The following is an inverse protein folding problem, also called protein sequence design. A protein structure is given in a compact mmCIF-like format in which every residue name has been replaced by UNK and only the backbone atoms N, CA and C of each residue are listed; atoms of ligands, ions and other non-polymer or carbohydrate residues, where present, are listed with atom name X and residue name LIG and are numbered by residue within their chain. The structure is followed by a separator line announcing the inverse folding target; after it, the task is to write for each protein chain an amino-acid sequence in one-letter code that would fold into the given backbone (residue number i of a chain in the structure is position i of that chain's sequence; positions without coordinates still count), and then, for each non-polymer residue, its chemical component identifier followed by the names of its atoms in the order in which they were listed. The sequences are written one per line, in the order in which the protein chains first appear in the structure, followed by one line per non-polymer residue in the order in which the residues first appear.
data_IF_279692686380
#
_entry.id   IF_279692686380
#
_cell.length_a   1.000
_cell.length_b   1.000
_cell.length_c   1.000
_cell.angle_alpha   90.00
_cell.angle_beta   90.00
_cell.angle_gamma   90.00
#
_symmetry.space_group_name_H-M   'P 1'
#
loop_
_entity.id
_entity.type
_entity.pdbx_description
1 polymer ?
#
# COMPACT_ATOMS: atom_id res chain seq x y z
N UNK A 1 -52.51 3.84 60.90
CA UNK A 1 -52.47 3.48 59.40
C UNK A 1 -52.21 4.81 58.17
N UNK A 2 -52.65 5.73 58.72
CA UNK A 2 -52.73 6.97 57.47
C UNK A 2 -51.35 7.74 57.36
N UNK A 3 -50.24 7.63 58.47
CA UNK A 3 -49.13 8.07 58.35
C UNK A 3 -48.39 7.42 57.26
N UNK A 4 -48.02 6.16 56.63
CA UNK A 4 -47.16 5.89 56.43
C UNK A 4 -47.64 5.00 54.74
N UNK A 5 -48.89 4.91 54.66
CA UNK A 5 -49.80 4.92 53.78
C UNK A 5 -50.01 5.41 52.42
N UNK A 6 -49.73 7.10 53.06
CA UNK A 6 -50.30 8.39 51.98
C UNK A 6 -48.84 8.25 51.07
N UNK A 7 -47.65 8.76 52.11
CA UNK A 7 -46.20 8.91 50.86
C UNK A 7 -45.98 7.59 50.28
N UNK A 8 -46.23 6.41 50.65
CA UNK A 8 -46.08 4.91 49.57
C UNK A 8 -46.84 5.20 47.82
N UNK A 9 -48.37 5.67 48.83
CA UNK A 9 -49.36 5.78 47.35
C UNK A 9 -48.94 6.79 46.64
N UNK A 10 -48.25 7.67 47.22
CA UNK A 10 -47.81 9.17 46.65
C UNK A 10 -46.65 8.75 45.50
N UNK A 11 -45.52 8.27 46.14
CA UNK A 11 -44.47 7.32 45.38
C UNK A 11 -44.48 6.51 45.00
N UNK A 12 -45.70 5.42 44.91
CA UNK A 12 -45.65 4.38 43.95
C UNK A 12 -46.65 5.24 42.62
N UNK A 13 -47.62 6.56 42.78
CA UNK A 13 -48.29 7.15 42.10
C UNK A 13 -46.85 7.91 41.04
N UNK A 14 -46.26 8.45 41.23
CA UNK A 14 -45.13 9.00 41.04
C UNK A 14 -44.18 8.44 39.67
N UNK A 15 -43.70 7.30 40.36
CA UNK A 15 -43.21 6.45 40.22
C UNK A 15 -43.58 5.55 38.74
N UNK A 16 -45.14 5.44 39.28
CA UNK A 16 -45.44 4.80 37.72
C UNK A 16 -45.80 5.71 36.71
N UNK A 17 -46.46 6.83 37.01
CA UNK A 17 -46.02 8.50 36.27
C UNK A 17 -44.83 8.49 35.56
N UNK A 18 -43.78 8.67 36.19
CA UNK A 18 -42.52 8.99 35.39
C UNK A 18 -41.96 7.39 34.65
N UNK A 19 -42.29 6.46 34.56
CA UNK A 19 -42.10 5.00 34.40
C UNK A 19 -42.75 4.94 32.74
N UNK A 20 -44.09 5.69 33.30
CA UNK A 20 -44.96 4.97 31.79
C UNK A 20 -44.98 6.56 30.89
N UNK A 21 -44.42 8.01 31.10
CA UNK A 21 -43.97 8.91 30.28
C UNK A 21 -42.62 8.03 30.00
N UNK A 22 -41.44 7.83 30.18
CA UNK A 22 -40.28 7.54 29.56
C UNK A 22 -40.28 5.89 28.84
N UNK A 23 -41.31 4.94 29.02
CA UNK A 23 -42.07 3.80 28.57
C UNK A 23 -42.70 4.49 26.96
N UNK A 24 -43.48 5.92 26.91
CA UNK A 24 -44.07 6.36 25.96
C UNK A 24 -43.11 6.99 25.37
N UNK A 25 -41.49 8.32 25.71
CA UNK A 25 -40.79 8.33 25.25
C UNK A 25 -39.78 7.33 24.27
N UNK A 26 -39.48 6.53 24.68
CA UNK A 26 -38.55 5.69 24.33
C UNK A 26 -38.89 4.97 23.13
N UNK A 27 -40.48 4.96 23.15
CA UNK A 27 -41.02 4.42 21.83
C UNK A 27 -41.17 5.27 20.71
N UNK A 28 -41.51 6.21 21.13
CA UNK A 28 -42.12 7.29 20.36
C UNK A 28 -40.24 8.11 19.60
N UNK A 29 -39.87 7.93 20.60
CA UNK A 29 -38.28 8.85 19.86
C UNK A 29 -37.13 7.20 19.70
N UNK A 30 -37.41 6.25 19.55
CA UNK A 30 -37.18 5.17 19.02
C UNK A 30 -36.86 5.22 17.23
N UNK A 31 -35.27 5.33 17.06
CA UNK A 31 -34.46 5.54 15.77
C UNK A 31 -34.74 4.44 14.93
N UNK A 32 -35.87 4.16 14.00
CA UNK A 32 -35.43 2.38 13.18
C UNK A 32 -34.04 3.00 12.88
N UNK A 33 -32.68 1.77 13.40
CA UNK A 33 -31.84 1.79 12.89
C UNK A 33 -31.72 0.74 11.36
N UNK A 34 -31.38 1.08 10.62
CA UNK A 34 -30.79 0.26 9.24
C UNK A 34 -30.85 -1.32 9.45
N UNK A 35 -31.10 -2.30 9.53
CA UNK A 35 -30.51 -3.33 9.53
C UNK A 35 -28.94 -3.81 9.09
N UNK A 36 -28.59 -2.90 7.78
CA UNK A 36 -27.12 -3.32 7.88
C UNK A 36 -26.18 -2.86 8.67
N UNK A 37 -26.82 -1.65 9.02
CA UNK A 37 -26.13 -0.94 10.69
C UNK A 37 -25.88 -1.74 11.03
N UNK A 38 -26.60 -2.92 11.68
CA UNK A 38 -26.41 -3.60 13.01
C UNK A 38 -25.59 -4.70 12.31
N UNK A 39 -26.04 -5.43 11.19
CA UNK A 39 -25.00 -6.47 10.75
C UNK A 39 -23.91 -5.96 10.64
N UNK A 40 -23.13 -4.85 10.04
CA UNK A 40 -22.04 -3.94 9.84
C UNK A 40 -21.18 -4.18 11.16
N UNK A 41 -22.13 -3.30 12.07
CA UNK A 41 -21.62 -3.71 13.69
C UNK A 41 -21.24 -4.80 14.25
N UNK A 42 -21.96 -5.14 14.04
CA UNK A 42 -21.81 -6.95 14.50
C UNK A 42 -20.48 -7.60 14.31
N UNK A 43 -20.35 -7.08 12.74
CA UNK A 43 -18.94 -7.95 12.73
C UNK A 43 -17.59 -7.20 13.05
N UNK A 44 -18.15 -5.92 13.26
CA UNK A 44 -17.29 -5.10 13.87
C UNK A 44 -16.61 -5.76 15.23
N UNK A 45 -14.92 -5.43 15.85
CA UNK A 45 -14.01 -5.58 16.75
C UNK A 45 -14.99 -5.31 18.10
N UNK A 46 -16.10 -4.17 18.21
CA UNK A 46 -16.52 -3.17 18.93
C UNK A 46 -15.41 -2.42 20.24
N UNK A 47 -14.06 -2.42 19.56
CA UNK A 47 -13.40 -1.71 20.36
C UNK A 47 -13.07 -0.11 20.95
N UNK A 48 -13.87 0.17 19.34
CA UNK A 48 -14.18 2.05 19.75
C UNK A 48 -12.98 2.99 19.54
N UNK A 49 -11.91 2.92 19.31
CA UNK A 49 -10.31 2.71 18.88
C UNK A 49 -10.66 4.52 18.31
N UNK A 50 -11.04 4.29 17.44
CA UNK A 50 -11.36 6.07 16.53
C UNK A 50 -10.22 5.35 15.15
N UNK A 51 -9.56 4.79 15.17
CA UNK A 51 -8.22 4.33 14.21
C UNK A 51 -8.82 4.59 12.65
N UNK A 52 -9.74 4.19 12.46
CA UNK A 52 -10.42 4.52 11.47
C UNK A 52 -10.86 6.11 10.84
N UNK A 53 -10.72 6.58 11.75
CA UNK A 53 -11.59 8.29 11.99
C UNK A 53 -12.80 8.64 12.14
N UNK A 54 -13.56 7.54 12.19
CA UNK A 54 -14.77 7.92 13.22
C UNK A 54 -15.07 7.45 14.37
N UNK A 55 -16.54 7.85 14.77
CA UNK A 55 -17.03 7.98 16.22
C UNK A 55 -17.28 6.50 16.53
N UNK A 56 -16.25 6.09 17.19
CA UNK A 56 -16.21 4.36 17.56
C UNK A 56 -16.49 3.36 16.11
N UNK A 57 -16.79 1.77 16.72
CA UNK A 57 -17.86 1.35 15.69
C UNK A 57 -18.94 1.47 15.53
N UNK A 58 -20.02 2.03 16.48
CA UNK A 58 -21.33 2.39 15.57
C UNK A 58 -21.11 3.43 14.44
N UNK A 59 -20.35 4.21 14.74
CA UNK A 59 -19.95 5.43 13.52
C UNK A 59 -19.64 4.48 12.64
N UNK A 60 -18.62 4.12 12.57
CA UNK A 60 -17.90 3.92 11.75
C UNK A 60 -19.17 2.56 10.58
N UNK A 61 -20.05 1.64 11.29
CA UNK A 61 -20.93 0.61 10.76
C UNK A 61 -21.73 1.23 10.16
N UNK A 62 -22.69 2.79 10.52
CA UNK A 62 -23.03 3.67 10.01
C UNK A 62 -23.04 4.34 8.66
N UNK A 63 -21.68 4.83 8.93
CA UNK A 63 -20.66 5.12 7.49
C UNK A 63 -20.48 4.18 6.19
N UNK A 64 -20.29 2.96 6.32
CA UNK A 64 -20.16 1.82 5.56
C UNK A 64 -21.59 1.93 4.97
N UNK A 65 -22.88 1.50 6.17
CA UNK A 65 -23.97 1.27 5.64
C UNK A 65 -24.97 2.49 4.72
N UNK A 66 -24.79 3.26 5.22
CA UNK A 66 -25.35 4.75 4.67
C UNK A 66 -24.74 5.40 4.04
N UNK A 67 -23.49 5.75 3.99
CA UNK A 67 -22.86 6.92 3.23
C UNK A 67 -21.48 6.15 2.45
N UNK A 68 -21.35 4.96 1.85
CA UNK A 68 -20.09 4.36 1.33
C UNK A 68 -18.82 4.38 1.69
N UNK A 69 -18.79 4.62 3.16
CA UNK A 69 -17.20 4.39 3.67
C UNK A 69 -16.69 3.19 2.97
N UNK A 70 -15.31 3.14 3.11
CA UNK A 70 -14.57 2.14 2.15
C UNK A 70 -14.37 0.96 3.85
N UNK A 71 -15.26 -0.37 3.48
CA UNK A 71 -14.76 -1.66 4.23
C UNK A 71 -13.56 -1.57 5.30
N UNK A 72 -12.55 -1.48 4.76
CA UNK A 72 -10.73 -1.79 4.60
C UNK A 72 -10.29 -1.07 5.90
N UNK A 73 -10.98 0.23 6.86
CA UNK A 73 -10.41 0.99 7.35
C UNK A 73 -10.18 0.00 9.26
N UNK A 74 -11.01 -0.77 8.85
CA UNK A 74 -11.06 -1.41 10.43
C UNK A 74 -9.45 -2.01 10.74
N UNK A 75 -8.77 -1.59 11.04
CA UNK A 75 -7.12 -2.11 11.51
C UNK A 75 -7.09 -3.25 12.65
N UNK A 76 -8.07 -2.75 13.74
CA UNK A 76 -7.77 -4.24 14.95
C UNK A 76 -9.36 -5.44 14.18
N UNK A 77 -9.91 -5.05 13.01
CA UNK A 77 -10.80 -6.23 12.50
C UNK A 77 -9.85 -7.11 11.27
N UNK A 78 -9.14 -6.61 10.74
CA UNK A 78 -8.27 -7.20 9.81
C UNK A 78 -9.15 -7.54 8.39
N UNK A 79 -8.26 -8.59 7.96
CA UNK A 79 -8.79 -9.25 6.81
C UNK A 79 -10.18 -9.77 6.98
N UNK A 80 -10.33 -10.15 8.12
CA UNK A 80 -11.45 -10.96 8.33
C UNK A 80 -13.14 -10.41 8.86
N UNK A 81 -12.91 -9.30 8.90
CA UNK A 81 -13.80 -8.05 9.34
C UNK A 81 -14.19 -7.60 8.06
N UNK A 82 -12.89 -7.40 7.31
CA UNK A 82 -13.45 -6.64 5.41
C UNK A 82 -14.34 -7.53 4.79
N UNK A 83 -14.32 -9.28 4.82
CA UNK A 83 -14.45 -10.22 4.23
C UNK A 83 -16.27 -9.95 4.64
N UNK A 84 -16.35 -10.62 6.15
CA UNK A 84 -17.60 -10.49 6.45
C UNK A 84 -18.71 -8.98 6.50
N UNK A 85 -17.79 -7.56 6.32
CA UNK A 85 -18.45 -6.59 6.47
C UNK A 85 -18.76 -6.09 4.51
N UNK A 86 -18.46 -7.17 3.77
CA UNK A 86 -18.07 -7.43 2.12
C UNK A 86 -19.23 -7.94 2.20
N UNK A 87 -18.91 -9.53 2.70
CA UNK A 87 -20.71 -10.02 2.24
C UNK A 87 -21.91 -9.64 2.56
N UNK A 88 -22.14 -8.52 3.59
CA UNK A 88 -23.19 -7.89 4.16
C UNK A 88 -23.58 -6.55 3.02
N UNK A 89 -22.58 -6.22 2.64
CA UNK A 89 -22.79 -5.30 1.73
C UNK A 89 -23.18 -5.55 0.09
N UNK A 90 -23.29 -6.79 -0.10
CA UNK A 90 -23.16 -7.13 -1.54
C UNK A 90 -21.85 -6.83 -2.53
N UNK A 91 -20.83 -6.56 -1.76
CA UNK A 91 -19.50 -5.74 -2.58
C UNK A 91 -18.48 -7.26 -2.25
N UNK A 92 -18.33 -7.99 -3.61
CA UNK A 92 -16.90 -8.74 -3.15
C UNK A 92 -16.13 -7.74 -2.51
N UNK A 93 -15.32 -8.38 -1.63
CA UNK A 93 -14.11 -7.87 -0.77
C UNK A 93 -12.59 -8.23 -1.82
N UNK A 94 -12.80 -7.53 -2.52
CA UNK A 94 -11.69 -7.47 -3.51
C UNK A 94 -10.78 -6.34 -2.37
N UNK A 95 -10.09 -7.09 -1.79
CA UNK A 95 -8.81 -6.59 -1.12
C UNK A 95 -8.07 -5.52 -2.03
N UNK A 96 -8.68 -4.33 -2.05
CA UNK A 96 -8.53 -2.93 -2.77
C UNK A 96 -7.06 -2.88 -3.05
N UNK A 97 -7.40 -3.25 -4.45
CA UNK A 97 -5.36 -3.21 -5.34
C UNK A 97 -5.15 -2.36 -5.05
N UNK A 98 -5.49 -1.00 -4.16
CA UNK A 98 -5.27 0.15 -3.90
C UNK A 98 -4.72 0.58 -2.47
N UNK A 99 -4.84 -0.77 -1.41
CA UNK A 99 -4.30 -0.77 -0.14
C UNK A 99 -2.94 -0.83 0.06
N UNK A 100 -2.91 0.25 0.29
CA UNK A 100 -1.46 0.84 1.24
C UNK A 100 -0.67 -0.01 2.16
N UNK A 101 0.25 -0.63 1.45
CA UNK A 101 1.19 -1.77 2.94
C UNK A 101 2.40 -1.19 2.92
N UNK A 102 3.20 -1.41 4.14
CA UNK A 102 4.76 -0.67 4.62
C UNK A 102 5.54 -1.40 3.57
N UNK A 103 6.22 -0.53 3.00
CA UNK A 103 7.40 -1.05 2.27
C UNK A 103 8.66 -0.46 2.25
N UNK A 104 10.16 -1.55 2.60
CA UNK A 104 11.23 -0.98 3.10
C UNK A 104 11.71 -0.07 2.16
N UNK A 105 12.42 1.20 2.14
CA UNK A 105 12.88 2.13 0.73
C UNK A 105 14.38 1.83 1.25
N UNK A 106 15.11 0.81 1.77
CA UNK A 106 16.41 0.51 1.43
C UNK A 106 16.98 -0.55 1.49
N UNK A 107 17.67 -0.78 0.04
CA UNK A 107 18.58 -1.62 -0.29
C UNK A 107 20.12 -2.03 0.51
N UNK A 108 20.20 -1.06 1.06
CA UNK A 108 21.77 -0.74 1.29
C UNK A 108 21.87 -1.47 2.80
N UNK A 109 22.58 -2.86 2.27
CA UNK A 109 22.97 -4.28 3.58
C UNK A 109 24.33 -3.23 4.05
N UNK A 110 24.71 -4.14 4.87
CA UNK A 110 26.01 -3.90 5.72
C UNK A 110 27.16 -4.19 4.73
N UNK A 111 27.20 -4.84 3.24
CA UNK A 111 28.04 -5.09 2.63
C UNK A 111 27.78 -3.91 1.61
N UNK A 112 26.92 -3.32 1.53
CA UNK A 112 26.67 -2.16 0.24
C UNK A 112 27.28 -0.94 0.78
N UNK A 113 27.31 -0.60 2.40
CA UNK A 113 27.05 0.47 3.06
C UNK A 113 28.33 0.40 3.81
N UNK A 114 29.39 1.12 3.22
CA UNK A 114 30.76 2.16 3.95
C UNK A 114 29.64 1.78 6.16
N UNK A 115 30.48 0.99 6.77
CA UNK A 115 30.35 1.06 8.02
C UNK A 115 30.57 2.43 8.94
N UNK A 116 30.44 2.71 10.21
CA UNK A 116 31.34 3.91 10.70
C UNK A 116 31.92 3.27 11.73
N UNK A 117 31.15 2.61 12.86
CA UNK A 117 31.75 2.10 14.01
C UNK A 117 31.48 0.78 13.80
N UNK A 118 32.17 -0.55 14.79
CA UNK A 118 31.24 -1.39 15.19
C UNK A 118 31.06 -1.16 16.33
N UNK A 119 29.98 -1.59 16.83
CA UNK A 119 29.39 -0.89 18.42
C UNK A 119 29.54 -2.52 19.47
N UNK A 120 30.18 -2.16 20.18
CA UNK A 120 30.15 -3.46 21.68
C UNK A 120 29.71 -3.20 22.52
N UNK A 121 28.50 -2.52 22.82
CA UNK A 121 27.92 -2.02 23.90
C UNK A 121 26.17 -2.78 23.75
N UNK A 122 25.32 -2.46 24.71
CA UNK A 122 24.36 -2.83 25.10
C UNK A 122 22.97 -2.07 24.21
N UNK A 123 23.58 -1.47 23.47
CA UNK A 123 22.17 -0.87 22.43
C UNK A 123 22.27 -1.80 21.65
N UNK A 124 20.42 -1.32 21.71
CA UNK A 124 19.73 -2.77 20.91
C UNK A 124 18.66 -2.56 20.19
N UNK A 125 18.16 -0.80 20.04
CA UNK A 125 16.97 -0.06 19.15
C UNK A 125 17.62 0.83 18.22
N UNK A 126 16.76 0.77 17.26
CA UNK A 126 17.18 1.89 16.31
C UNK A 126 17.57 3.29 16.48
N UNK A 127 16.15 3.76 17.33
CA UNK A 127 16.55 5.00 18.08
C UNK A 127 17.69 5.02 18.76
N UNK A 128 18.39 4.80 19.71
CA UNK A 128 19.59 4.73 20.05
C UNK A 128 20.53 4.18 19.40
N UNK A 129 20.44 3.88 18.05
CA UNK A 129 21.53 3.92 17.07
C UNK A 129 21.66 5.24 16.30
N UNK A 130 20.28 5.56 16.10
CA UNK A 130 20.09 6.89 15.05
C UNK A 130 20.71 7.48 16.04
N UNK A 131 20.49 7.79 17.43
CA UNK A 131 21.24 9.04 18.00
C UNK A 131 22.82 8.92 18.05
N UNK A 132 23.25 8.17 18.33
CA UNK A 132 24.57 7.64 18.18
C UNK A 132 25.16 7.72 16.69
N UNK A 133 25.64 8.83 16.77
CA UNK A 133 26.27 9.47 15.06
C UNK A 133 25.55 9.20 13.97
N UNK A 134 24.39 9.12 14.11
CA UNK A 134 23.83 8.51 12.84
C UNK A 134 23.00 7.58 12.76
N UNK A 135 23.53 6.60 13.43
CA UNK A 135 23.68 4.86 13.34
C UNK A 135 25.32 4.64 12.98
N UNK A 136 25.00 2.93 12.69
CA UNK A 136 26.12 2.16 12.64
C UNK A 136 26.35 2.73 10.68
N UNK A 137 25.94 2.94 10.12
CA UNK A 137 26.02 2.67 9.01
C UNK A 137 26.26 3.84 8.18
N UNK A 138 27.55 4.63 7.02
CA UNK A 138 27.49 5.50 6.87
C UNK A 138 27.16 6.75 5.88
N UNK A 139 25.59 6.17 5.27
CA UNK A 139 24.40 6.38 4.98
C UNK A 139 23.37 6.84 6.19
N UNK A 140 23.14 8.18 6.45
CA UNK A 140 22.03 8.54 7.30
C UNK A 140 21.16 8.14 6.70
N UNK A 141 20.76 7.61 6.34
CA UNK A 141 18.99 7.18 5.56
C UNK A 141 19.30 5.45 5.45
N UNK A 142 20.08 4.80 5.99
CA UNK A 142 19.96 3.69 5.91
C UNK A 142 19.31 2.95 7.04
N UNK A 143 18.48 1.82 6.54
CA UNK A 143 17.93 1.21 7.73
C UNK A 143 18.99 0.34 8.44
N UNK A 144 19.04 0.70 9.75
CA UNK A 144 19.72 0.43 10.55
C UNK A 144 19.76 -1.29 11.49
N UNK A 145 18.59 -1.80 10.91
CA UNK A 145 17.82 -3.42 11.57
C UNK A 145 18.10 -3.85 12.48
N UNK A 146 17.76 -2.71 13.83
CA UNK A 146 17.67 -3.34 15.25
C UNK A 146 16.23 -3.79 15.49
N UNK A 147 15.09 -3.48 14.65
CA UNK A 147 13.93 -4.07 14.76
C UNK A 147 12.79 -3.20 14.85
N UNK A 148 13.10 -1.84 15.93
CA UNK A 148 11.83 -1.19 16.43
C UNK A 148 10.70 -1.25 15.57
N UNK A 149 10.88 -1.12 14.75
CA UNK A 149 9.69 -1.38 13.64
C UNK A 149 8.71 -2.63 13.94
N UNK A 150 9.41 -4.03 14.20
CA UNK A 150 8.79 -5.61 14.44
C UNK A 150 8.30 -5.27 15.69
N UNK A 151 8.86 -4.42 17.03
CA UNK A 151 8.52 -4.64 17.78
C UNK A 151 7.09 -3.71 18.16
N UNK A 152 6.47 -2.92 16.91
CA UNK A 152 5.32 -2.14 17.24
C UNK A 152 4.95 -2.56 15.83
N UNK A 153 4.75 -3.79 15.30
CA UNK A 153 3.90 -4.15 14.86
C UNK A 153 2.84 -4.86 15.60
N UNK A 154 1.24 -4.42 15.35
CA UNK A 154 0.15 -5.96 15.69
C UNK A 154 0.63 -6.94 15.49
N UNK A 155 0.68 -7.43 14.04
CA UNK A 155 0.34 -8.22 13.19
C UNK A 155 1.61 -9.11 12.64
N UNK A 156 2.78 -8.79 13.61
CA UNK A 156 3.62 -9.65 13.38
C UNK A 156 4.48 -9.64 11.94
N UNK A 157 4.03 -8.60 11.31
CA UNK A 157 4.73 -8.67 9.42
C UNK A 157 5.58 -8.32 9.20
N UNK A 158 6.67 -8.20 10.23
CA UNK A 158 8.29 -7.64 10.03
C UNK A 158 9.14 -8.13 10.81
N UNK A 159 10.19 -8.41 9.75
CA UNK A 159 11.36 -9.27 10.49
C UNK A 159 12.37 -8.61 10.20
N UNK A 160 13.45 -8.57 10.94
CA UNK A 160 14.71 -8.34 10.53
C UNK A 160 15.59 -9.93 9.85
N UNK A 161 15.52 -9.60 8.28
CA UNK A 161 16.53 -10.84 7.51
C UNK A 161 18.71 -10.50 8.38
N UNK A 162 19.34 -11.83 7.73
CA UNK A 162 20.72 -12.08 7.80
C UNK A 162 21.19 -10.96 7.22
N UNK A 163 21.08 -9.84 5.95
CA UNK A 163 21.16 -8.93 5.56
C UNK A 163 21.54 -7.32 6.68
N UNK A 164 20.79 -7.57 7.55
CA UNK A 164 20.62 -6.36 8.42
C UNK A 164 19.72 -5.17 7.97
N UNK A 165 18.79 -5.94 7.26
CA UNK A 165 17.47 -5.14 6.68
C UNK A 165 16.33 -5.88 7.32
N UNK A 166 15.06 -4.97 7.22
CA UNK A 166 13.83 -5.15 7.57
C UNK A 166 13.00 -6.10 6.23
N UNK A 167 12.45 -7.57 6.00
CA UNK A 167 11.46 -7.54 5.78
C UNK A 167 10.19 -7.45 5.94
N UNK A 168 9.22 -6.87 5.19
CA UNK A 168 7.95 -6.83 5.36
C UNK A 168 7.00 -7.63 4.38
N UNK A 169 6.12 -8.41 4.99
CA UNK A 169 4.87 -9.80 4.41
C UNK A 169 4.25 -8.25 4.26
N UNK A 170 3.36 -8.07 3.18
CA UNK A 170 2.85 -7.24 2.49
C UNK A 170 1.45 -7.54 2.37
N UNK A 171 1.08 -8.99 2.50
CA UNK A 171 0.13 -9.68 2.78
C UNK A 171 -0.69 -9.58 4.25
N UNK A 172 0.61 -9.77 4.94
CA UNK A 172 0.40 -9.68 6.54
C UNK A 172 -0.56 -7.95 6.85
N UNK A 173 0.33 -7.20 6.05
CA UNK A 173 0.47 -5.44 6.85
C UNK A 173 -1.38 -5.38 6.84
N UNK A 174 -1.58 -4.56 7.96
CA UNK A 174 -2.70 -4.23 8.20
C UNK A 174 -2.91 -2.52 7.98
N UNK A 175 -2.03 -2.18 7.04
CA UNK A 175 -1.67 -0.17 6.93
C UNK A 175 -1.62 0.71 7.75
N UNK A 176 -1.75 0.20 9.58
CA UNK A 176 -2.00 1.04 10.82
C UNK A 176 -0.89 1.78 10.47
N UNK A 177 0.18 1.76 9.72
CA UNK A 177 1.31 3.15 9.84
C UNK A 177 2.27 2.79 11.21
N UNK A 178 2.20 2.26 11.89
CA UNK A 178 2.99 2.41 13.16
C UNK A 178 4.64 2.36 13.09
N UNK A 179 4.60 1.09 12.14
CA UNK A 179 6.48 1.25 11.56
C UNK A 179 6.98 2.27 11.14
N UNK A 180 6.00 3.37 10.27
CA UNK A 180 6.60 4.57 9.67
C UNK A 180 6.94 5.56 10.34
N UNK A 181 5.91 5.58 11.72
CA UNK A 181 6.10 6.67 12.58
C UNK A 181 7.45 6.22 13.63
N UNK A 182 7.45 5.04 14.16
CA UNK A 182 8.47 4.68 14.98
C UNK A 182 9.88 4.36 14.23
N UNK A 183 10.00 4.52 12.31
CA UNK A 183 11.12 4.41 12.43
C UNK A 183 12.19 5.89 12.36
N UNK A 184 13.02 5.91 12.59
CA UNK A 184 13.91 7.45 13.38
C UNK A 184 14.87 7.51 12.03
N UNK A 185 15.03 6.71 11.32
CA UNK A 185 15.36 7.24 9.60
C UNK A 185 14.68 7.05 8.81
N UNK A 186 12.92 7.35 8.91
CA UNK A 186 11.95 7.22 7.95
C UNK A 186 11.82 6.72 6.71
N UNK A 187 12.60 5.64 6.54
CA UNK A 187 12.89 4.56 5.48
C UNK A 187 11.78 3.53 5.49
N UNK A 188 10.26 3.73 5.80
CA UNK A 188 9.39 2.71 5.37
C UNK A 188 8.59 3.59 4.93
N UNK A 189 7.76 3.11 4.15
CA UNK A 189 7.43 4.02 3.15
C UNK A 189 5.61 3.05 3.31
N UNK A 190 4.57 4.03 3.39
CA UNK A 190 3.16 3.17 2.83
C UNK A 190 2.96 3.41 1.52
N UNK A 191 2.73 2.22 0.57
CA UNK A 191 3.16 2.55 -0.81
C UNK A 191 1.90 1.85 -1.24
N UNK A 192 1.14 1.85 -2.08
CA UNK A 192 0.34 0.76 -2.71
C UNK A 192 0.25 -0.58 -3.08
N UNK A 193 -0.45 -1.35 -2.73
CA UNK A 193 0.03 -3.08 -2.64
C UNK A 193 0.53 -3.34 -4.79
N UNK A 194 -0.68 -2.70 -5.14
CA UNK A 194 -0.25 -2.71 -6.63
C UNK A 194 1.19 -2.44 -7.02
N UNK A 195 1.92 -1.34 -6.54
CA UNK A 195 3.19 -0.77 -7.04
C UNK A 195 3.83 -1.88 -6.69
N UNK A 196 3.98 -2.72 -7.37
CA UNK A 196 5.47 -3.97 -8.07
C UNK A 196 6.92 -3.19 -8.31
N UNK A 197 7.08 -2.16 -8.79
CA UNK A 197 8.08 -1.48 -9.00
C UNK A 197 8.10 -0.17 -8.14
N UNK A 198 9.56 -0.24 -7.27
CA UNK A 198 9.49 0.66 -5.96
C UNK A 198 11.55 0.54 -6.16
N UNK A 199 11.22 2.32 -5.85
CA UNK A 199 13.18 2.69 -5.42
C UNK A 199 13.38 2.43 -4.22
N UNK A 200 14.27 1.12 -3.89
CA UNK A 200 15.20 0.91 -3.04
C UNK A 200 15.61 1.99 -1.81
N UNK A 201 15.61 3.30 -2.21
CA UNK A 201 16.15 4.24 -1.55
C UNK A 201 15.55 5.09 -0.94
N UNK A 202 15.87 5.63 0.60
CA UNK A 202 15.37 7.55 0.89
C UNK A 202 16.79 8.07 1.06
N UNK A 203 17.53 7.82 0.67
CA UNK A 203 18.53 9.05 0.66
C UNK A 203 18.36 10.42 -0.31
N UNK A 204 18.08 11.56 0.14
CA UNK A 204 18.23 12.66 -0.34
C UNK A 204 19.80 13.43 -0.80
N UNK A 205 20.75 12.76 -0.25
CA UNK A 205 21.88 13.38 -0.32
C UNK A 205 22.09 13.33 -2.30
N UNK A 206 22.95 14.30 -2.47
CA UNK A 206 23.67 14.01 -3.84
C UNK A 206 24.38 13.00 -3.98
N UNK A 207 24.28 13.05 -5.61
CA UNK A 207 24.72 11.07 -5.89
C UNK A 207 26.11 11.14 -5.16
N UNK A 208 27.37 11.68 -5.71
CA UNK A 208 28.44 12.04 -5.32
C UNK A 208 28.89 10.86 -3.71
N UNK A 209 27.80 11.72 -2.52
CA UNK A 209 27.75 11.05 -1.29
C UNK A 209 27.15 10.44 -1.36
N UNK A 210 26.07 10.18 -1.82
CA UNK A 210 24.93 9.03 -1.99
C UNK A 210 25.89 7.65 -2.18
N UNK A 211 26.66 7.85 -3.64
CA UNK A 211 27.14 6.77 -3.80
C UNK A 211 28.56 6.60 -2.84
N UNK A 212 29.54 7.36 -2.28
CA UNK A 212 30.31 7.05 -1.17
C UNK A 212 29.76 6.35 -0.22
N UNK A 213 28.65 6.77 -0.01
CA UNK A 213 28.38 6.16 1.71
C UNK A 213 27.72 4.87 1.02
N UNK A 214 27.12 4.32 -0.04
CA UNK A 214 26.22 3.15 -0.42
C UNK A 214 25.99 3.21 -2.21
N UNK A 215 26.70 1.66 -2.03
CA UNK A 215 27.26 1.06 -3.26
C UNK A 215 25.58 0.95 -4.35
N UNK A 216 24.71 0.71 -3.53
CA UNK A 216 23.02 0.49 -4.18
C UNK A 216 21.96 1.31 -4.30
N UNK A 217 22.58 2.93 -3.53
CA UNK A 217 21.77 4.08 -3.54
C UNK A 217 21.40 4.71 -4.54
N UNK A 218 20.47 5.32 -4.94
CA UNK A 218 19.80 5.98 -6.03
C UNK A 218 20.72 7.26 -6.00
N UNK A 219 21.09 7.82 -7.14
CA UNK A 219 22.42 9.04 -7.33
C UNK A 219 21.56 10.13 -7.79
N UNK A 220 20.14 10.27 -7.92
CA UNK A 220 19.57 11.29 -9.03
C UNK A 220 19.94 11.34 -10.61
N UNK A 221 20.06 10.58 -11.27
CA UNK A 221 21.11 10.45 -12.20
C UNK A 221 20.10 11.00 -13.52
N UNK A 222 18.77 10.82 -13.07
CA UNK A 222 17.76 10.83 -14.18
C UNK A 222 17.37 10.16 -15.42
N UNK A 223 18.48 8.89 -15.58
CA UNK A 223 18.37 7.84 -16.48
C UNK A 223 17.02 7.24 -16.39
N UNK A 224 16.34 6.98 -15.29
CA UNK A 224 15.19 6.39 -15.31
C UNK A 224 14.35 7.38 -15.52
N UNK A 225 13.99 8.39 -15.74
CA UNK A 225 13.20 9.00 -15.80
C UNK A 225 13.37 9.49 -17.36
N UNK A 226 14.06 9.49 -17.92
CA UNK A 226 14.09 9.83 -19.29
C UNK A 226 14.10 8.57 -20.02
N UNK A 227 13.81 7.29 -19.79
CA UNK A 227 13.82 5.64 -19.77
C UNK A 227 12.08 5.58 -20.03
N UNK A 228 11.52 6.11 -18.99
CA UNK A 228 9.84 5.87 -18.92
C UNK A 228 9.28 6.28 -20.11
N UNK A 229 8.53 5.28 -20.90
CA UNK A 229 7.87 5.29 -21.91
C UNK A 229 6.69 6.18 -21.50
N UNK A 230 6.37 6.29 -20.38
CA UNK A 230 4.82 6.85 -20.16
C UNK A 230 4.94 7.87 -18.42
N UNK A 231 6.13 8.48 -18.73
CA UNK A 231 6.88 9.78 -17.92
C UNK A 231 6.08 9.25 -16.64
N UNK A 232 6.28 8.24 -16.12
CA UNK A 232 5.59 7.97 -14.67
C UNK A 232 6.97 7.96 -13.13
N UNK A 233 8.64 8.67 -13.76
CA UNK A 233 8.86 8.78 -13.09
C UNK A 233 9.43 10.64 -13.14
N UNK A 234 10.02 10.71 -11.88
CA UNK A 234 10.30 12.08 -11.65
C UNK A 234 11.54 12.23 -10.23
N UNK A 235 12.36 12.86 -10.40
CA UNK A 235 13.87 12.74 -9.78
C UNK A 235 13.63 14.55 -8.70
N UNK A 236 12.77 14.06 -7.37
CA UNK A 236 12.81 15.14 -6.63
C UNK A 236 13.91 14.85 -5.88
N UNK A 237 14.61 16.19 -4.92
CA UNK A 237 15.54 15.73 -3.88
C UNK A 237 16.90 15.20 -4.41
N UNK A 238 17.10 15.14 -5.47
CA UNK A 238 17.94 13.84 -5.54
C UNK A 238 17.98 12.07 -5.60
N UNK A 239 16.51 12.19 -5.86
CA UNK A 239 16.26 10.87 -5.14
C UNK A 239 14.75 10.57 -6.45
N UNK A 240 14.87 9.18 -6.96
CA UNK A 240 13.65 9.35 -8.20
C UNK A 240 12.37 8.97 -7.47
N UNK A 241 11.22 9.32 -7.65
CA UNK A 241 9.81 9.12 -7.43
C UNK A 241 9.19 8.28 -8.33
N UNK A 242 8.58 7.27 -8.22
CA UNK A 242 8.05 6.74 -9.20
C UNK A 242 6.11 6.63 -8.91
N UNK A 243 5.59 7.18 -9.73
CA UNK A 243 4.08 7.49 -9.42
C UNK A 243 3.42 6.15 -9.77
N UNK A 244 2.63 5.55 -8.67
CA UNK A 244 1.63 4.30 -9.12
C UNK A 244 0.68 4.03 -10.03
N UNK A 245 0.21 5.43 -10.19
CA UNK A 245 -1.00 5.11 -11.59
C UNK A 245 -0.48 5.17 -12.93
N UNK A 246 0.85 5.85 -13.04
CA UNK A 246 1.04 6.22 -14.33
C UNK A 246 1.80 4.91 -14.57
N UNK A 247 2.62 4.18 -13.65
CA UNK A 247 3.30 3.06 -13.61
C UNK A 247 3.03 1.85 -14.42
N UNK A 248 3.19 1.60 -15.68
CA UNK A 248 2.68 0.17 -16.52
C UNK A 248 3.66 -0.74 -15.81
N UNK A 249 4.44 -0.74 -15.45
CA UNK A 249 5.66 -2.07 -14.66
C UNK A 249 6.51 -2.62 -16.02
N UNK A 250 6.74 -1.74 -17.38
CA UNK A 250 7.85 -2.49 -18.03
C UNK A 250 8.78 -2.77 -17.41
N UNK A 251 9.35 -2.87 -16.09
CA UNK A 251 10.77 -2.88 -16.25
C UNK A 251 11.92 -2.02 -16.60
N UNK A 252 11.97 -1.22 -17.50
CA UNK A 252 12.77 -0.28 -18.17
C UNK A 252 13.95 0.44 -17.37
N UNK A 253 13.75 0.83 -16.34
CA UNK A 253 14.07 1.50 -15.22
C UNK A 253 14.59 0.49 -14.14
N UNK A 254 14.31 -0.55 -13.88
CA UNK A 254 15.34 -1.03 -13.13
C UNK A 254 16.32 -1.65 -14.02
N UNK A 255 16.29 -2.09 -15.24
CA UNK A 255 17.57 -2.83 -15.88
C UNK A 255 18.34 -1.78 -16.62
N UNK A 256 17.96 -1.13 -16.48
CA UNK A 256 18.99 0.33 -17.03
C UNK A 256 19.39 1.25 -15.24
N UNK A 257 18.96 1.45 -14.18
CA UNK A 257 19.25 1.93 -13.18
C UNK A 257 20.67 1.30 -12.71
N UNK A 258 21.94 2.23 -12.75
CA UNK A 258 23.64 1.69 -13.05
C UNK A 258 23.84 1.22 -11.28
N UNK A 259 22.86 1.39 -10.03
CA UNK A 259 23.33 1.49 -8.65
C UNK A 259 22.59 0.04 -8.24
N UNK A 260 21.24 -0.21 -9.39
CA UNK A 260 20.23 -1.03 -8.73
C UNK A 260 19.39 -0.93 -7.79
N UNK A 261 19.40 0.46 -7.72
CA UNK A 261 18.82 0.80 -6.13
C UNK A 261 17.10 1.02 -6.69
N UNK A 262 16.70 0.56 -8.09
CA UNK A 262 14.87 0.64 -8.13
C UNK A 262 15.00 -1.32 -8.44
N UNK A 263 13.87 -1.86 -7.52
CA UNK A 263 13.58 -3.42 -7.05
C UNK A 263 12.25 -3.53 -8.30
N UNK A 264 11.82 -4.57 -8.95
CA UNK A 264 10.78 -5.01 -9.61
C UNK A 264 10.43 -6.55 -8.82
N UNK A 265 8.75 -6.29 -8.07
CA UNK A 265 8.32 -7.67 -8.30
C UNK A 265 7.53 -8.50 -9.24
N UNK A 266 7.18 -7.84 -10.14
CA UNK A 266 6.78 -8.42 -11.26
C UNK A 266 6.91 -9.93 -11.15
N UNK A 267 6.05 -10.77 -11.30
CA UNK A 267 6.70 -11.89 -11.56
C UNK A 267 5.71 -12.76 -12.59
N UNK A 268 5.10 -11.91 -13.49
CA UNK A 268 4.45 -12.22 -15.30
C UNK A 268 4.99 -11.26 -16.06
N UNK A 269 5.19 -11.83 -17.13
CA UNK A 269 5.56 -10.46 -18.54
C UNK A 269 4.01 -10.78 -19.26
N UNK A 270 3.69 -9.64 -19.69
CA UNK A 270 3.12 -9.45 -20.81
C UNK A 270 3.75 -9.23 -22.26
N UNK A 271 2.96 -10.06 -23.08
CA UNK A 271 3.73 -9.60 -24.33
C UNK A 271 2.23 -9.96 -24.97
N UNK A 272 2.39 -9.02 -26.49
CA UNK A 272 1.77 -8.58 -27.42
C UNK A 272 1.65 -9.39 -28.69
N UNK A 273 0.59 -10.25 -28.91
CA UNK A 273 0.59 -11.01 -30.42
C UNK A 273 -0.37 -10.53 -31.53
N UNK A 274 -0.01 -10.33 -32.37
CA UNK A 274 -0.95 -9.80 -33.17
C UNK A 274 -2.45 -11.01 -34.23
N UNK A 275 -3.19 -11.02 -34.31
CA UNK A 275 -4.03 -11.79 -34.43
C UNK A 275 -4.95 -11.59 -35.92
N UNK A 276 -5.99 -12.79 -36.54
CA UNK A 276 -6.59 -12.29 -37.81
C UNK A 276 -6.89 -11.50 -38.19
N UNK A 277 -7.78 -10.43 -36.98
CA UNK A 277 -8.58 -9.43 -37.80
C UNK A 277 -7.47 -8.26 -37.38
N UNK A 278 -6.07 -8.25 -37.69
CA UNK A 278 -5.68 -7.08 -37.96
C UNK A 278 -5.60 -6.23 -39.23
N UNK A 279 -6.02 -5.04 -39.36
CA UNK A 279 -6.49 -4.55 -40.41
C UNK A 279 -5.16 -3.63 -41.62
N UNK A 280 -4.13 -3.87 -40.48
CA UNK A 280 -2.55 -3.23 -41.36
C UNK A 280 -3.07 -1.92 -40.95
N UNK A 281 -3.50 -1.04 -40.00
CA UNK A 281 -3.63 0.29 -39.60
C UNK A 281 -2.48 0.88 -39.51
N UNK A 282 -1.05 0.58 -39.06
CA UNK A 282 0.17 1.38 -38.43
C UNK A 282 -0.38 1.89 -36.99
N UNK A 283 -1.55 1.72 -36.43
CA UNK A 283 -1.55 2.29 -35.11
C UNK A 283 -0.90 1.96 -34.24
N UNK A 284 -0.91 0.61 -33.90
CA UNK A 284 0.10 -0.10 -32.54
C UNK A 284 1.89 0.00 -33.17
N UNK A 285 2.12 0.38 -34.35
CA UNK A 285 3.75 0.31 -34.30
C UNK A 285 4.24 1.98 -34.00
N UNK A 286 3.21 3.00 -34.53
CA UNK A 286 3.19 4.44 -34.13
C UNK A 286 3.38 4.41 -32.50
N UNK A 287 2.16 3.97 -31.77
CA UNK A 287 2.24 3.94 -30.52
C UNK A 287 3.11 3.04 -29.49
N UNK A 288 3.96 1.96 -30.50
CA UNK A 288 4.83 1.35 -29.70
C UNK A 288 6.23 2.16 -29.03
N UNK A 289 6.51 2.03 -27.92
CA UNK A 289 7.55 2.83 -27.51
C UNK A 289 8.75 2.53 -28.02
N UNK A 290 9.27 1.41 -27.91
CA UNK A 290 10.30 0.30 -28.00
C UNK A 290 10.67 -0.37 -29.50
N UNK A 291 9.96 0.11 -30.73
CA UNK A 291 9.39 -0.15 -31.75
C UNK A 291 9.79 -1.55 -31.87
N UNK A 292 8.53 -2.48 -31.53
CA UNK A 292 8.91 -3.95 -31.45
C UNK A 292 7.83 -4.64 -32.14
N UNK A 293 7.15 -3.55 -33.16
CA UNK A 293 6.01 -4.25 -34.08
C UNK A 293 6.59 -4.24 -35.20
N UNK A 294 6.30 -5.07 -35.78
CA UNK A 294 6.70 -4.52 -37.40
C UNK A 294 5.58 -4.59 -38.57
N UNK A 295 5.82 -4.43 -39.58
CA UNK A 295 4.61 -4.11 -40.78
C UNK A 295 4.02 -2.97 -41.44
N UNK A 296 4.02 -3.05 -43.12
CA UNK A 296 3.16 -1.98 -43.85
C UNK A 296 1.95 -1.66 -43.83
N UNK A 297 1.55 -0.39 -43.73
CA UNK A 297 0.07 -0.54 -44.35
C UNK A 297 -0.45 -0.97 -45.20
N UNK A 298 -1.67 -1.66 -44.67
CA UNK A 298 -2.44 -2.86 -45.10
C UNK A 298 -1.92 -4.00 -45.16
N UNK A 299 -0.92 -4.54 -43.91
CA UNK A 299 -0.10 -5.57 -44.25
C UNK A 299 -0.44 -6.24 -42.45
N UNK A 300 -0.40 -7.45 -42.42
CA UNK A 300 -0.36 -7.82 -41.12
C UNK A 300 0.60 -7.69 -40.15
N UNK A 301 0.79 -6.93 -39.43
CA UNK A 301 1.81 -6.58 -38.63
C UNK A 301 2.35 -7.68 -37.85
N UNK A 302 3.36 -8.00 -37.22
CA UNK A 302 4.09 -8.87 -36.51
C UNK A 302 5.01 -8.07 -35.32
N UNK A 303 4.72 -8.72 -33.89
CA UNK A 303 5.40 -8.09 -32.58
C UNK A 303 6.68 -8.83 -32.33
N UNK A 304 7.89 -8.45 -32.35
CA UNK A 304 9.06 -9.09 -31.84
C UNK A 304 8.78 -9.26 -30.55
N UNK A 305 8.56 -10.45 -29.89
CA UNK A 305 8.49 -10.88 -28.45
C UNK A 305 9.67 -10.13 -27.54
N UNK A 306 11.11 -10.27 -27.93
CA UNK A 306 11.98 -9.78 -27.33
C UNK A 306 11.94 -8.57 -26.90
N UNK A 307 11.98 -7.27 -28.02
CA UNK A 307 11.68 -6.37 -27.65
C UNK A 307 10.41 -6.33 -27.30
N UNK A 308 9.50 -6.33 -27.02
CA UNK A 308 8.07 -6.20 -26.30
C UNK A 308 8.03 -6.19 -24.45
N UNK A 309 8.16 -4.74 -23.98
CA UNK A 309 7.96 -4.55 -23.21
C UNK A 309 7.11 -4.85 -22.12
N UNK A 310 5.76 -5.14 -22.69
CA UNK A 310 4.49 -5.74 -22.17
C UNK A 310 3.41 -4.30 -21.46
N UNK A 311 4.08 -2.92 -22.06
CA UNK A 311 3.21 -1.97 -21.55
C UNK A 311 2.11 -1.72 -22.29
N UNK A 312 1.11 -2.86 -23.44
CA UNK A 312 -0.17 -2.86 -23.54
C UNK A 312 -0.44 -1.41 -24.48
N UNK A 313 0.20 -0.51 -24.75
CA UNK A 313 -0.36 0.98 -25.22
C UNK A 313 -0.63 0.41 -26.67
N UNK A 314 -0.18 -0.51 -27.38
CA UNK A 314 -0.52 -1.15 -28.53
C UNK A 314 -2.18 -1.86 -28.38
N UNK A 315 -2.09 -2.60 -27.66
CA UNK A 315 -3.90 -3.00 -27.37
C UNK A 315 -4.67 -2.28 -26.95
N UNK A 316 -4.39 -1.19 -26.19
CA UNK A 316 -5.17 -0.13 -26.29
C UNK A 316 -5.85 0.81 -27.38
N UNK A 317 -4.65 1.08 -28.53
CA UNK A 317 -4.56 1.96 -29.79
C UNK A 317 -5.34 0.68 -30.73
N UNK A 318 -5.75 -0.41 -30.50
CA UNK A 318 -5.93 -1.97 -31.78
C UNK A 318 -7.47 -1.17 -31.65
N UNK A 319 -8.37 -0.67 -32.27
CA UNK A 319 -9.73 -0.39 -32.69
C UNK A 319 -10.23 -1.86 -33.01
N UNK A 320 -9.38 -2.65 -34.17
CA UNK A 320 -9.99 -4.07 -34.74
C UNK A 320 -10.07 -4.99 -34.06
N UNK A 321 -9.18 -4.61 -32.42
CA UNK A 321 -9.14 -5.99 -31.16
C UNK A 321 -7.86 -6.80 -31.68
N UNK A 322 -7.65 -6.45 -32.66
CA UNK A 322 -6.54 -7.27 -33.07
C UNK A 322 -5.07 -8.04 -32.50
N UNK A 323 -5.02 -7.48 -31.00
CA UNK A 323 -4.06 -7.87 -30.45
C UNK A 323 -4.35 -8.36 -29.48
N UNK A 324 -3.57 -9.85 -28.91
CA UNK A 324 -3.74 -10.72 -27.60
C UNK A 324 -2.54 -10.40 -26.83
N UNK A 325 -3.07 -10.43 -25.56
CA UNK A 325 -1.78 -10.09 -24.64
C UNK A 325 -1.42 -11.81 -24.15
N UNK A 326 -0.45 -12.08 -24.37
CA UNK A 326 0.18 -13.27 -24.05
C UNK A 326 0.63 -13.32 -22.34
N UNK A 327 0.54 -13.98 -21.64
CA UNK A 327 1.06 -13.64 -20.12
C UNK A 327 2.15 -15.32 -20.07
N UNK A 328 3.28 -14.81 -19.64
CA UNK A 328 4.56 -15.44 -19.63
C UNK A 328 5.07 -15.24 -18.07
N UNK A 329 5.27 -16.35 -17.35
CA UNK A 329 6.12 -16.11 -15.78
C UNK A 329 7.46 -15.87 -16.09
N UNK A 330 7.90 -14.82 -15.82
CA UNK A 330 9.25 -14.57 -15.72
C UNK A 330 9.94 -15.29 -14.97
N UNK A 331 10.76 -16.38 -15.54
CA UNK A 331 11.97 -17.13 -15.32
C UNK A 331 12.73 -16.56 -14.25
N UNK A 332 12.93 -16.05 -13.15
CA UNK A 332 13.60 -16.15 -11.83
C UNK A 332 14.77 -16.80 -12.48
#
# INVERSE_FOLDING_TARGET
MNGILMPAILLGVTGLVMGLFLAFASKKFEVEVDPKVEAVLGALPGVNCGACGYPGCAGYAEAIALHGAEITFCAPGGAAVVAQIGEIMGVSAQTSENRNVAKLLCAGTCADTTQKYVYSGSLTTCASYALYSGGDKSCNYACIGKGDCVAVCPVNAITVNANGLVDIDEDKCVSCSKCVKECPKKVIAMLPHNKKVTVKCASLEKGPAAKKACKVACIGCGICEKTCPVNAIKIENNLAKIDADMCVECGLCVAKCPTKAIESKVTETVKAAINDRCVGCTMCAKVCPVGAITGSLREKHVVDAEKCIGCKLCYQACKPKAIDLIVTPIKK
#
